data_IF_978070458391
#
_entry.id   IF_978070458391
#
_cell.length_a   1.000
_cell.length_b   1.000
_cell.length_c   1.000
_cell.angle_alpha   90.00
_cell.angle_beta   90.00
_cell.angle_gamma   90.00
#
_symmetry.space_group_name_H-M   'P 1'
#
loop_
_entity.id
_entity.type
_entity.pdbx_description
1 polymer ?
#
# COMPACT_ATOMS: atom_id res chain seq x y z
N UNK A 1 11.43 39.25 2.73
CA UNK A 1 11.08 38.23 1.48
C UNK A 1 9.88 37.29 2.59
N UNK A 2 8.52 36.96 1.83
CA UNK A 2 7.87 35.90 2.82
C UNK A 2 8.12 34.81 2.23
N UNK A 3 9.04 33.52 2.98
CA UNK A 3 9.58 32.50 2.39
C UNK A 3 7.64 32.07 2.93
N UNK A 4 7.41 31.20 1.82
CA UNK A 4 6.25 30.39 1.86
C UNK A 4 6.22 29.44 2.19
N UNK A 5 5.68 28.56 3.33
CA UNK A 5 6.23 27.40 4.35
C UNK A 5 6.20 26.20 3.26
N UNK A 6 6.56 25.51 3.61
CA UNK A 6 7.25 24.56 2.66
C UNK A 6 5.91 23.77 2.20
N UNK A 7 5.06 23.13 1.20
CA UNK A 7 4.22 22.27 1.08
C UNK A 7 4.63 20.86 1.26
N UNK A 8 3.88 20.13 1.58
CA UNK A 8 4.11 18.95 1.58
C UNK A 8 3.04 17.76 0.89
N UNK A 9 3.30 16.52 0.22
CA UNK A 9 2.31 15.30 -0.17
C UNK A 9 2.68 14.05 0.95
N UNK A 10 2.11 13.57 0.69
CA UNK A 10 1.84 11.43 1.43
C UNK A 10 2.03 11.31 0.27
N UNK A 11 2.65 10.30 -0.54
CA UNK A 11 2.46 9.35 -1.96
C UNK A 11 2.99 8.28 -1.02
N UNK A 12 2.09 7.60 -2.09
CA UNK A 12 2.29 5.83 -2.29
C UNK A 12 2.77 5.68 -3.41
N UNK A 13 3.67 4.82 -3.46
CA UNK A 13 4.34 4.28 -4.66
C UNK A 13 3.83 2.74 -5.23
N UNK A 14 3.31 2.28 -5.80
CA UNK A 14 2.53 1.00 -6.31
C UNK A 14 2.30 0.82 -7.79
N UNK A 15 2.06 -1.12 -7.40
CA UNK A 15 1.51 -1.94 -8.55
C UNK A 15 -0.20 -1.67 -8.64
N UNK A 16 -0.09 -1.61 -10.13
CA UNK A 16 -1.73 -2.00 -10.71
C UNK A 16 -1.46 -3.27 -11.12
N UNK A 17 -3.04 -4.11 -10.38
CA UNK A 17 -3.03 -4.84 -10.88
C UNK A 17 -3.97 -4.93 -12.18
N UNK A 18 -4.25 -6.55 -12.62
CA UNK A 18 -4.79 -6.54 -13.97
C UNK A 18 -6.66 -6.09 -13.81
N UNK A 19 -7.05 -6.04 -14.57
CA UNK A 19 -8.88 -5.63 -14.72
C UNK A 19 -9.54 -6.56 -13.74
N UNK A 20 -8.90 -8.19 -14.19
CA UNK A 20 -10.09 -9.23 -13.84
C UNK A 20 -8.99 -8.86 -11.73
N UNK A 21 -8.00 -8.76 -11.47
CA UNK A 21 -7.79 -8.67 -10.03
C UNK A 21 -8.64 -7.40 -9.13
N UNK A 22 -8.31 -6.52 -10.15
CA UNK A 22 -9.24 -5.37 -9.96
C UNK A 22 -10.77 -5.67 -9.35
N UNK A 23 -11.53 -6.47 -10.72
CA UNK A 23 -12.75 -6.70 -10.35
C UNK A 23 -13.22 -7.83 -9.62
N UNK A 24 -12.34 -8.18 -9.11
CA UNK A 24 -12.47 -9.33 -7.94
C UNK A 24 -12.16 -8.58 -7.00
N UNK A 25 -11.49 -7.58 -6.29
CA UNK A 25 -11.09 -7.03 -5.33
C UNK A 25 -12.46 -6.04 -5.36
N UNK A 26 -13.35 -5.61 -6.16
CA UNK A 26 -14.28 -4.49 -6.18
C UNK A 26 -15.59 -5.52 -5.78
N UNK A 27 -15.60 -6.52 -6.30
CA UNK A 27 -16.45 -7.81 -5.94
C UNK A 27 -16.50 -8.30 -4.60
N UNK A 28 -15.15 -8.85 -3.64
CA UNK A 28 -14.90 -8.78 -2.54
C UNK A 28 -15.46 -7.52 -1.43
N UNK A 29 -15.09 -6.35 -1.74
CA UNK A 29 -15.38 -4.97 -1.19
C UNK A 29 -17.21 -4.92 -1.20
N UNK A 30 -17.99 -5.33 -2.05
CA UNK A 30 -19.38 -4.94 -1.94
C UNK A 30 -19.53 -6.19 -1.44
N UNK A 31 -19.26 -7.88 -1.13
CA UNK A 31 -19.58 -8.53 -0.15
C UNK A 31 -19.91 -8.27 1.34
N UNK A 32 -18.71 -7.20 1.28
CA UNK A 32 -18.10 -7.25 2.59
C UNK A 32 -18.84 -6.08 3.22
N UNK A 33 -19.48 -5.33 1.98
CA UNK A 33 -20.27 -4.12 2.58
C UNK A 33 -21.59 -4.63 2.90
N UNK A 34 -22.21 -5.57 2.41
CA UNK A 34 -23.60 -5.77 2.04
C UNK A 34 -23.51 -7.11 3.15
N UNK A 35 -22.70 -7.80 3.51
CA UNK A 35 -22.44 -8.63 4.71
C UNK A 35 -22.32 -7.55 6.12
N UNK A 36 -21.34 -6.71 6.34
CA UNK A 36 -20.84 -5.50 7.63
C UNK A 36 -22.16 -4.73 7.58
N UNK A 37 -23.24 -4.53 7.36
CA UNK A 37 -23.90 -3.36 7.13
C UNK A 37 -23.80 -2.00 7.94
N UNK A 38 -23.74 -0.86 7.07
CA UNK A 38 -23.65 -0.01 7.61
C UNK A 38 -22.39 1.13 8.21
N UNK A 39 -21.81 0.05 7.68
CA UNK A 39 -19.91 0.99 6.74
C UNK A 39 -19.62 0.65 5.22
N UNK A 40 -20.30 1.97 4.62
CA UNK A 40 -19.86 2.74 3.08
C UNK A 40 -18.17 2.58 3.20
N UNK A 41 -17.62 1.44 1.92
CA UNK A 41 -16.00 1.27 2.45
C UNK A 41 -15.84 2.05 0.90
N UNK A 42 -15.64 2.83 0.34
CA UNK A 42 -15.39 3.34 -0.70
C UNK A 42 -13.40 3.04 -0.69
N UNK A 43 -13.23 1.81 -1.59
CA UNK A 43 -12.22 1.55 -2.54
C UNK A 43 -11.89 2.75 -3.37
N UNK A 44 -10.94 3.47 -3.48
CA UNK A 44 -10.42 4.58 -4.70
C UNK A 44 -9.44 4.07 -5.60
N UNK A 45 -8.33 2.99 -4.83
CA UNK A 45 -7.33 2.63 -5.98
C UNK A 45 -7.10 1.03 -5.25
N UNK A 46 -7.31 0.25 -6.72
CA UNK A 46 -7.03 -1.28 -6.24
C UNK A 46 -5.43 -1.31 -6.83
N UNK A 47 -4.79 -1.58 -5.79
CA UNK A 47 -3.50 -1.42 -5.43
C UNK A 47 -2.56 -2.68 -4.84
N UNK A 48 -1.18 -2.65 -5.20
CA UNK A 48 0.07 -3.18 -4.01
C UNK A 48 0.79 -2.08 -4.08
N UNK A 49 0.78 -1.82 -2.52
CA UNK A 49 1.58 -0.82 -1.99
C UNK A 49 3.16 -0.96 -1.88
N UNK A 50 4.46 -0.60 -2.75
CA UNK A 50 5.70 -0.77 -2.73
C UNK A 50 6.68 0.06 -1.43
N UNK A 51 5.70 1.34 -1.13
CA UNK A 51 6.61 2.56 -0.96
C UNK A 51 5.38 3.85 -0.70
N UNK A 52 5.43 3.78 0.72
CA UNK A 52 4.37 5.26 1.06
C UNK A 52 5.53 6.17 2.22
N UNK A 53 5.53 7.64 1.67
CA UNK A 53 5.87 8.23 2.69
C UNK A 53 5.42 9.84 2.02
N UNK A 54 6.19 11.00 3.15
CA UNK A 54 5.89 11.86 3.21
C UNK A 54 7.03 12.61 2.74
N UNK A 55 6.34 13.69 1.68
CA UNK A 55 7.48 14.44 0.58
C UNK A 55 7.17 16.12 0.60
N UNK A 56 8.44 16.74 0.17
CA UNK A 56 8.07 18.09 -0.22
C UNK A 56 7.60 18.18 -1.25
N UNK A 57 6.87 18.65 -2.14
CA UNK A 57 5.95 18.92 -3.53
C UNK A 57 6.95 19.43 -4.10
N UNK A 58 7.85 20.61 -4.21
CA UNK A 58 9.08 20.30 -5.02
C UNK A 58 9.67 18.88 -5.31
N UNK A 59 10.28 18.34 -4.86
CA UNK A 59 10.31 17.17 -5.54
C UNK A 59 9.81 16.01 -5.91
N UNK A 60 8.95 16.11 -6.42
CA UNK A 60 7.58 15.11 -6.99
C UNK A 60 8.23 14.54 -7.98
N UNK A 61 8.56 16.16 -9.15
CA UNK A 61 9.13 15.71 -10.44
C UNK A 61 10.51 14.71 -10.47
N UNK A 62 11.32 14.67 -9.45
CA UNK A 62 12.42 14.01 -8.98
C UNK A 62 11.99 12.79 -8.96
N UNK A 63 10.92 12.15 -8.05
CA UNK A 63 10.62 10.95 -7.34
C UNK A 63 10.18 10.47 -8.54
N UNK A 64 8.94 10.70 -9.57
CA UNK A 64 8.52 10.73 -10.89
C UNK A 64 9.27 10.01 -12.10
N UNK A 65 10.50 11.03 -12.10
CA UNK A 65 11.60 10.52 -13.38
C UNK A 65 12.50 9.19 -12.46
N UNK A 66 12.98 9.28 -10.98
CA UNK A 66 13.50 8.12 -10.47
C UNK A 66 12.56 6.71 -10.97
N UNK A 67 11.30 7.13 -10.63
CA UNK A 67 10.62 6.07 -10.70
C UNK A 67 10.52 5.38 -12.14
N UNK A 68 10.55 6.48 -13.27
CA UNK A 68 10.37 6.43 -14.86
C UNK A 68 11.50 4.97 -14.99
N UNK A 69 12.64 5.65 -14.49
CA UNK A 69 13.72 4.68 -14.53
C UNK A 69 13.66 3.12 -13.80
N UNK A 70 13.24 3.12 -13.15
CA UNK A 70 12.75 1.77 -12.43
C UNK A 70 11.64 0.90 -13.42
N UNK A 71 10.78 1.85 -13.61
CA UNK A 71 9.72 1.13 -14.44
C UNK A 71 10.49 0.42 -16.28
N UNK A 72 11.12 1.34 -16.50
CA UNK A 72 11.87 0.90 -17.43
C UNK A 72 12.90 -0.60 -17.76
N UNK A 73 13.35 -0.49 -16.45
CA UNK A 73 14.01 -1.57 -16.37
C UNK A 73 12.98 -2.84 -15.81
N UNK A 74 12.32 -2.41 -14.93
CA UNK A 74 11.58 -3.79 -14.42
C UNK A 74 10.82 -4.35 -15.61
N UNK A 75 11.28 -5.81 -16.04
CA UNK A 75 10.15 -6.14 -17.15
C UNK A 75 8.68 -6.96 -16.12
N UNK A 76 8.00 -7.38 -16.53
CA UNK A 76 6.89 -7.93 -16.20
C UNK A 76 6.67 -8.91 -15.38
N UNK A 77 6.54 -9.53 -14.30
CA UNK A 77 6.14 -10.61 -13.21
C UNK A 77 5.61 -10.75 -12.79
N UNK A 78 5.37 -12.24 -12.58
CA UNK A 78 3.86 -12.92 -12.08
C UNK A 78 4.00 -12.68 -10.44
N UNK A 79 2.90 -12.11 -10.31
CA UNK A 79 2.13 -12.19 -8.65
C UNK A 79 1.36 -12.92 -8.37
N UNK A 80 0.90 -13.83 -7.38
CA UNK A 80 0.40 -14.77 -7.00
C UNK A 80 -0.36 -14.06 -5.50
N UNK A 81 -1.62 -14.04 -5.20
CA UNK A 81 -2.65 -13.91 -4.33
C UNK A 81 -3.21 -14.79 -3.72
N UNK A 82 -2.93 -15.00 -2.31
CA UNK A 82 -3.75 -15.81 -1.33
C UNK A 82 -5.27 -16.29 -1.71
N UNK A 83 -5.13 -17.10 -1.06
CA UNK A 83 -6.73 -17.59 -1.53
C UNK A 83 -7.59 -17.53 -0.41
N UNK A 84 -7.38 -16.76 0.47
CA UNK A 84 -8.32 -15.75 1.90
C UNK A 84 -7.92 -14.68 2.14
N UNK A 85 -8.62 -13.99 2.56
CA UNK A 85 -8.31 -12.68 3.11
C UNK A 85 -7.77 -12.55 4.61
N UNK A 86 -6.96 -11.61 5.27
CA UNK A 86 -6.43 -11.59 6.54
C UNK A 86 -6.98 -10.36 6.86
N UNK A 87 -7.26 -10.32 8.11
CA UNK A 87 -7.38 -9.21 8.85
C UNK A 87 -6.05 -8.55 9.62
N UNK A 88 -5.92 -7.43 9.86
CA UNK A 88 -4.86 -6.68 10.30
C UNK A 88 -5.37 -5.01 10.12
N UNK A 89 -5.15 -4.34 11.72
CA UNK A 89 -5.47 -3.31 12.28
C UNK A 89 -6.86 -2.63 11.66
N UNK A 90 -7.63 -3.27 11.69
CA UNK A 90 -9.14 -3.21 11.50
C UNK A 90 -9.53 -3.11 9.86
N UNK A 91 -8.66 -3.65 9.13
CA UNK A 91 -8.43 -3.70 7.68
C UNK A 91 -8.55 -4.73 7.11
N UNK A 92 -9.24 -5.57 6.01
CA UNK A 92 -8.97 -6.67 5.41
C UNK A 92 -8.51 -6.52 4.20
N UNK A 93 -7.08 -7.29 4.41
CA UNK A 93 -6.31 -7.48 3.19
C UNK A 93 -6.45 -8.78 2.26
N UNK A 94 -6.01 -8.70 0.76
CA UNK A 94 -6.18 -10.05 0.35
C UNK A 94 -4.77 -9.79 0.03
N UNK A 95 -3.64 -10.47 0.37
CA UNK A 95 -2.42 -10.70 0.22
C UNK A 95 -1.27 -11.22 -0.95
N UNK A 96 -0.38 -10.83 -0.72
CA UNK A 96 0.45 -11.00 -2.58
C UNK A 96 1.58 -11.70 -1.46
N UNK A 97 1.79 -13.03 -2.20
CA UNK A 97 3.03 -13.61 -1.45
C UNK A 97 4.07 -13.20 -2.02
N UNK A 98 4.76 -13.15 -1.00
CA UNK A 98 6.69 -12.72 -0.95
C UNK A 98 7.33 -13.46 -1.97
N UNK A 99 7.16 -12.75 -3.43
CA UNK A 99 7.77 -13.19 -4.50
C UNK A 99 9.66 -12.65 -4.25
N UNK A 100 11.25 -13.03 -4.93
CA UNK A 100 12.28 -12.39 -5.06
C UNK A 100 11.83 -10.92 -5.65
N UNK A 101 11.37 -11.32 -7.14
CA UNK A 101 10.92 -10.09 -7.56
C UNK A 101 10.53 -9.28 -7.57
N UNK A 102 8.90 -9.02 -6.39
CA UNK A 102 8.02 -8.59 -5.82
C UNK A 102 9.11 -7.46 -4.42
N UNK A 103 9.97 -8.29 -3.99
CA UNK A 103 10.48 -7.83 -2.88
C UNK A 103 11.96 -6.95 -3.36
N UNK A 104 12.67 -7.47 -4.45
CA UNK A 104 13.47 -6.93 -5.20
C UNK A 104 13.18 -5.58 -5.47
N UNK A 105 11.53 -5.05 -6.17
CA UNK A 105 11.23 -3.98 -6.93
C UNK A 105 11.06 -3.28 -5.24
N UNK A 106 10.71 -3.55 -4.86
CA UNK A 106 10.12 -2.97 -3.45
C UNK A 106 11.79 -2.22 -2.69
N UNK A 107 12.76 -3.03 -2.57
CA UNK A 107 13.91 -2.60 -1.96
C UNK A 107 14.28 -1.40 -3.16
N UNK A 108 14.62 -1.77 -4.20
CA UNK A 108 14.60 -0.79 -5.44
C UNK A 108 13.81 0.79 -5.59
N UNK A 109 12.53 0.63 -5.08
CA UNK A 109 12.00 1.50 -4.97
C UNK A 109 11.62 2.25 -3.51
N UNK A 110 12.45 1.63 -2.09
CA UNK A 110 12.81 2.08 -0.88
C UNK A 110 14.01 2.79 -1.45
N UNK A 111 14.92 2.83 -2.06
CA UNK A 111 16.44 2.53 -2.27
C UNK A 111 16.44 3.78 -3.08
N UNK A 112 15.88 4.27 -3.93
CA UNK A 112 15.73 5.23 -5.00
C UNK A 112 14.82 6.64 -4.20
N UNK A 113 13.68 5.79 -3.47
CA UNK A 113 12.46 7.31 -3.31
C UNK A 113 12.88 7.81 -2.18
N UNK A 114 13.12 7.26 -1.14
CA UNK A 114 13.63 7.43 0.46
C UNK A 114 14.48 8.50 1.05
N UNK A 115 15.45 8.52 0.30
CA UNK A 115 16.06 10.31 0.15
C UNK A 115 15.48 11.47 0.04
N UNK A 116 14.18 11.46 -1.01
CA UNK A 116 13.75 12.68 -0.83
C UNK A 116 12.51 12.94 -0.03
N UNK A 117 12.62 12.07 0.84
CA UNK A 117 11.08 12.09 2.17
C UNK A 117 11.57 12.99 3.11
N UNK A 118 10.21 14.18 3.93
CA UNK A 118 10.75 14.41 4.76
C UNK A 118 9.60 14.35 5.94
N UNK A 119 10.20 13.76 6.77
CA UNK A 119 9.41 13.55 7.81
C UNK A 119 8.79 11.93 8.10
N UNK A 120 7.54 12.14 8.89
CA UNK A 120 7.03 10.92 9.52
C UNK A 120 5.45 10.86 8.44
N UNK A 121 4.86 9.72 8.11
CA UNK A 121 3.67 9.45 7.38
C UNK A 121 3.27 10.00 8.89
N UNK A 122 1.92 11.08 8.35
CA UNK A 122 1.12 10.96 9.49
C UNK A 122 0.09 10.37 10.13
N UNK A 123 -0.29 9.05 9.60
CA UNK A 123 -0.94 8.00 10.24
C UNK A 123 0.25 7.26 10.88
N UNK A 124 1.29 7.44 11.17
CA UNK A 124 2.06 6.79 12.64
C UNK A 124 2.56 7.46 13.46
N UNK A 125 2.44 9.38 13.28
CA UNK A 125 2.92 9.41 14.25
C UNK A 125 2.31 9.41 15.57
N UNK A 126 1.25 9.29 16.03
CA UNK A 126 0.44 8.98 17.05
C UNK A 126 0.35 7.45 17.73
N UNK A 127 1.08 6.34 16.64
CA UNK A 127 1.21 5.21 16.77
C UNK A 127 2.83 5.19 17.54
N UNK A 128 3.95 5.65 17.09
CA UNK A 128 5.19 5.31 17.12
C UNK A 128 5.34 5.58 18.39
N UNK A 129 5.13 6.29 19.55
CA UNK A 129 5.53 5.70 20.25
C UNK A 129 5.71 4.53 21.07
N UNK A 130 4.22 3.76 20.58
CA UNK A 130 3.76 2.45 21.10
C UNK A 130 4.12 1.71 20.06
N UNK A 131 5.08 1.13 18.80
CA UNK A 131 5.73 0.74 18.49
C UNK A 131 6.78 0.24 19.06
N UNK A 132 7.36 -1.32 18.85
CA UNK A 132 8.59 -1.83 18.68
C UNK A 132 9.71 -1.03 18.38
N UNK A 133 11.28 -0.96 19.17
CA UNK A 133 12.04 -0.24 18.75
C UNK A 133 12.69 -0.51 17.57
N UNK A 134 12.43 -1.81 17.13
CA UNK A 134 12.47 -2.27 15.81
C UNK A 134 11.58 -1.36 14.37
N UNK A 135 10.55 -1.15 14.77
CA UNK A 135 9.36 -0.58 13.52
C UNK A 135 9.67 0.94 13.95
N UNK A 136 10.09 1.60 15.09
CA UNK A 136 10.43 3.27 15.47
C UNK A 136 11.58 3.72 14.60
N UNK A 137 12.63 2.85 14.38
CA UNK A 137 14.10 2.59 13.81
C UNK A 137 13.68 2.89 12.18
N UNK A 138 12.83 1.64 11.62
CA UNK A 138 12.51 1.72 10.17
C UNK A 138 11.74 2.97 9.90
N UNK A 139 10.92 3.71 11.26
CA UNK A 139 10.07 5.26 10.78
C UNK A 139 10.89 6.62 11.04
N UNK A 140 11.98 6.17 11.87
CA UNK A 140 12.85 6.98 11.87
C UNK A 140 13.83 7.09 10.45
N UNK A 141 14.23 6.06 9.82
CA UNK A 141 14.96 5.99 8.84
C UNK A 141 14.56 6.22 7.34
N UNK A 142 12.94 5.72 7.27
CA UNK A 142 11.87 5.51 6.06
C UNK A 142 10.95 6.51 5.85
N UNK A 143 10.48 6.64 7.29
CA UNK A 143 9.08 7.19 7.75
C UNK A 143 7.53 6.48 7.66
N UNK A 144 8.00 5.18 7.35
CA UNK A 144 6.98 4.21 7.73
C UNK A 144 7.79 2.76 7.99
N UNK A 145 7.00 1.94 9.07
CA UNK A 145 7.46 0.58 8.95
C UNK A 145 7.65 -0.45 8.48
N UNK A 146 7.09 0.00 7.16
CA UNK A 146 6.40 -1.28 6.28
C UNK A 146 7.75 -1.20 4.73
N UNK A 147 8.75 -1.27 5.48
CA UNK A 147 10.13 -1.48 4.43
C UNK A 147 10.98 -2.72 4.89
N UNK A 148 11.53 -3.14 4.04
CA UNK A 148 12.45 -4.63 4.11
C UNK A 148 11.86 -5.70 4.49
N UNK A 149 12.01 -6.35 6.09
CA UNK A 149 11.37 -7.24 6.60
C UNK A 149 9.85 -7.18 7.33
N UNK A 150 9.60 -5.89 6.98
CA UNK A 150 8.15 -5.54 7.33
C UNK A 150 7.59 -5.32 6.18
N UNK A 151 8.28 -5.46 4.83
CA UNK A 151 7.12 -5.15 3.83
C UNK A 151 6.04 -6.41 3.68
N UNK A 152 4.96 -6.13 3.50
CA UNK A 152 3.87 -7.13 3.60
C UNK A 152 2.90 -6.54 2.42
N UNK A 153 3.15 -6.93 1.20
CA UNK A 153 2.60 -6.74 -0.05
C UNK A 153 1.04 -7.55 0.29
N UNK A 154 -0.18 -6.41 -0.10
CA UNK A 154 -2.10 -6.87 -0.19
C UNK A 154 -2.13 -5.73 -0.67
N UNK A 155 -3.44 -6.54 -1.44
CA UNK A 155 -4.41 -5.44 -1.80
C UNK A 155 -5.61 -5.53 -0.62
N UNK A 156 -6.13 -3.82 -0.16
CA UNK A 156 -6.63 -3.70 0.70
C UNK A 156 -8.33 -3.91 -0.25
N UNK A 157 -8.62 -4.14 0.72
CA UNK A 157 -10.28 -4.99 0.18
C UNK A 157 -11.37 -4.30 1.08
N UNK A 158 -10.94 -3.73 1.93
CA UNK A 158 -11.63 -3.33 3.22
C UNK A 158 -11.15 -2.69 4.34
N UNK A 159 -11.32 -1.14 4.54
CA UNK A 159 -10.92 -0.37 5.41
C UNK A 159 -12.32 -0.24 6.66
N UNK A 160 -11.40 0.04 7.90
CA UNK A 160 -11.70 0.18 9.45
C UNK A 160 -13.30 -0.72 9.82
N UNK A 161 -13.09 -2.36 9.71
CA UNK A 161 -14.17 -3.31 10.35
C UNK A 161 -13.98 -3.26 11.89
N UNK A 162 -15.18 -3.22 11.90
CA UNK A 162 -15.91 -3.16 13.23
C UNK A 162 -15.20 -4.30 13.94
N UNK A 163 -14.57 -4.52 15.06
CA UNK A 163 -13.95 -5.98 15.71
C UNK A 163 -15.14 -6.85 15.57
N UNK A 164 -16.10 -6.53 15.98
CA UNK A 164 -17.32 -7.21 16.23
C UNK A 164 -17.63 -8.21 15.31
N UNK A 165 -17.36 -7.66 13.78
CA UNK A 165 -17.79 -8.24 12.50
C UNK A 165 -16.79 -9.08 11.83
N UNK A 166 -15.66 -9.19 12.62
CA UNK A 166 -14.33 -9.75 11.64
C UNK A 166 -14.82 -11.29 11.37
N UNK A 167 -15.39 -11.79 12.10
CA UNK A 167 -15.61 -13.67 12.08
C UNK A 167 -16.92 -13.47 10.65
N UNK A 168 -17.63 -12.70 10.75
CA UNK A 168 -18.33 -12.83 9.59
C UNK A 168 -17.40 -12.04 8.10
N UNK A 169 -16.86 -11.44 7.56
CA UNK A 169 -16.12 -11.00 7.33
C UNK A 169 -14.64 -11.78 6.68
N UNK A 170 -14.42 -12.88 7.79
CA UNK A 170 -13.81 -13.76 7.15
C UNK A 170 -14.09 -15.12 6.31
N UNK A 171 -15.36 -15.10 6.17
CA UNK A 171 -16.32 -16.10 5.56
C UNK A 171 -16.24 -15.63 3.89
N UNK A 172 -16.09 -14.52 3.78
CA UNK A 172 -15.76 -13.98 1.99
C UNK A 172 -14.19 -14.44 1.96
N UNK A 173 -14.71 -14.92 0.79
CA UNK A 173 -12.97 -15.18 -0.17
C UNK A 173 -13.07 -14.92 -1.64
N UNK A 174 -12.13 -14.91 -2.11
CA UNK A 174 -11.87 -14.48 -3.27
C UNK A 174 -12.23 -16.28 -4.16
N UNK A 175 -12.91 -16.05 -5.65
CA UNK A 175 -13.49 -17.22 -5.98
C UNK A 175 -12.90 -18.44 -6.49
N UNK A 176 -11.75 -17.90 -6.81
CA UNK A 176 -10.57 -18.57 -7.47
C UNK A 176 -9.08 -18.32 -6.46
N UNK A 177 -7.89 -19.34 -6.90
CA UNK A 177 -6.58 -18.99 -7.04
C UNK A 177 -6.45 -17.71 -8.26
N UNK A 178 -6.03 -16.77 -7.74
CA UNK A 178 -5.39 -15.81 -8.78
C UNK A 178 -3.96 -15.08 -8.84
N UNK A 179 -3.69 -15.09 -9.89
CA UNK A 179 -2.19 -14.70 -10.07
C UNK A 179 -2.22 -14.05 -11.80
N UNK A 180 -1.34 -12.95 -11.71
CA UNK A 180 -1.26 -12.05 -12.67
C UNK A 180 -0.09 -11.78 -12.92
N UNK A 181 0.53 -11.26 -14.15
CA UNK A 181 1.39 -10.23 -14.68
C UNK A 181 1.43 -8.54 -14.43
N UNK A 182 2.38 -7.80 -13.93
CA UNK A 182 2.50 -6.89 -13.90
C UNK A 182 3.53 -5.71 -13.90
N UNK A 183 4.18 -4.68 -14.22
CA UNK A 183 5.47 -4.07 -13.98
C UNK A 183 4.40 -2.66 -14.34
N UNK A 184 3.26 -2.36 -14.05
CA UNK A 184 2.80 -0.96 -14.13
C UNK A 184 2.48 -0.69 -12.57
N UNK A 185 3.96 0.56 -12.76
CA UNK A 185 4.71 1.37 -11.55
C UNK A 185 3.85 2.53 -11.78
N UNK A 186 3.08 3.22 -10.20
CA UNK A 186 2.10 4.20 -10.45
C UNK A 186 2.48 5.18 -8.87
N UNK A 187 2.37 6.09 -9.16
CA UNK A 187 2.39 7.31 -8.02
C UNK A 187 0.89 7.79 -8.12
N UNK A 188 0.44 7.97 -6.79
CA UNK A 188 -0.88 8.29 -6.30
C UNK A 188 -0.78 9.03 -4.96
N UNK A 189 -1.34 9.91 -4.62
CA UNK A 189 -1.46 10.73 -3.66
C UNK A 189 -2.20 9.69 -2.24
N UNK A 190 -2.15 10.04 -1.38
CA UNK A 190 -2.56 9.46 -0.24
C UNK A 190 -3.24 10.49 0.18
N UNK A 191 -4.73 9.97 0.20
CA UNK A 191 -6.15 11.50 0.62
C UNK A 191 -6.07 10.30 2.33
N UNK A 192 -6.36 11.58 3.09
CA UNK A 192 -6.76 10.92 4.11
C UNK A 192 -8.20 12.32 4.17
N UNK A 193 -9.34 11.53 3.94
CA UNK A 193 -11.01 11.48 3.75
C UNK A 193 -11.22 11.61 5.42
#
# INVERSE_FOLDING_TARGET
>A
MITSKPKFCELAIALLPTPEIEQEAIRLNKQLEHALIDCPNKINLIHISLFQGRFRESQFEKIVESLKQIAELTSSFRIELDSKLTEACGNLFWNAKLQSQLFDLHKQVVAAISPYRDGILPVFVDCYPKLSKDKQQFIDDYGTPHVFRNFFPHITVYYNIDPSKINCAKTIKPQKHFSFFTNKLIVGRIGYD
#
